data_IF_389812372735
#
_entry.id   IF_389812372735
#
_cell.length_a   1.000
_cell.length_b   1.000
_cell.length_c   1.000
_cell.angle_alpha   90.00
_cell.angle_beta   90.00
_cell.angle_gamma   90.00
#
_symmetry.space_group_name_H-M   'P 1'
#
loop_
_entity.id
_entity.type
_entity.pdbx_description
1 polymer ?
#
# COMPACT_ATOMS: atom_id res chain seq x y z
N UNK A 1 -5.33 -5.93 -6.54
CA UNK A 1 -4.44 -4.81 -6.49
C UNK A 1 -3.47 -4.66 -7.60
N UNK A 2 -2.88 -4.18 -8.44
CA UNK A 2 -1.63 -4.29 -9.14
C UNK A 2 -0.52 -3.22 -8.96
N UNK A 3 0.28 -3.33 -8.76
CA UNK A 3 1.67 -2.40 -8.96
C UNK A 3 2.37 -1.85 -10.05
N UNK A 4 2.82 -0.75 -10.46
CA UNK A 4 3.54 -0.38 -11.39
C UNK A 4 4.48 -1.45 -11.92
N UNK A 5 4.72 -1.96 -13.53
CA UNK A 5 5.80 -2.65 -13.64
C UNK A 5 7.21 -1.62 -13.90
N UNK A 6 8.31 -1.24 -13.36
CA UNK A 6 9.32 -1.36 -13.55
C UNK A 6 10.34 -1.90 -14.37
N UNK A 7 10.20 -3.47 -14.18
CA UNK A 7 10.95 -4.01 -14.96
C UNK A 7 10.69 -4.12 -16.48
N UNK A 8 12.32 -3.86 -17.25
CA UNK A 8 12.43 -3.59 -18.81
C UNK A 8 12.31 -4.72 -19.25
N UNK A 9 12.42 -6.20 -18.56
CA UNK A 9 12.66 -7.63 -18.76
C UNK A 9 11.33 -8.18 -18.82
N UNK A 10 10.55 -7.57 -18.65
CA UNK A 10 8.97 -8.05 -17.70
C UNK A 10 7.94 -7.22 -18.53
N UNK A 11 7.47 -7.69 -19.80
CA UNK A 11 6.60 -7.30 -20.77
C UNK A 11 5.05 -7.91 -20.61
N UNK A 12 4.21 -6.66 -21.16
CA UNK A 12 2.79 -7.47 -21.20
C UNK A 12 1.85 -7.58 -20.40
N UNK A 13 2.70 -6.60 -19.27
CA UNK A 13 2.17 -6.72 -17.92
C UNK A 13 1.16 -5.32 -18.43
N UNK A 14 -0.41 -5.28 -17.66
CA UNK A 14 -1.30 -4.07 -17.96
C UNK A 14 -0.52 -2.61 -17.46
N UNK A 15 0.15 -2.49 -16.68
CA UNK A 15 0.47 -1.19 -15.89
C UNK A 15 1.69 -1.22 -15.89
N UNK A 16 2.82 -0.77 -17.27
CA UNK A 16 3.90 0.08 -16.87
C UNK A 16 4.06 0.86 -16.03
N UNK A 17 5.10 1.22 -15.42
CA UNK A 17 5.16 2.77 -14.51
C UNK A 17 5.52 3.91 -15.27
N UNK A 18 4.48 4.58 -15.16
CA UNK A 18 4.80 6.29 -15.74
C UNK A 18 6.11 6.54 -15.75
N UNK A 19 7.41 7.39 -16.66
CA UNK A 19 8.43 8.15 -16.48
C UNK A 19 8.24 9.33 -16.07
N UNK A 20 7.31 9.97 -15.80
CA UNK A 20 7.11 10.94 -14.57
C UNK A 20 7.11 10.31 -13.04
N UNK A 21 8.12 11.30 -12.24
CA UNK A 21 8.09 10.44 -10.68
C UNK A 21 6.75 11.19 -10.23
N UNK A 22 6.39 12.17 -10.35
CA UNK A 22 5.33 12.50 -9.67
C UNK A 22 3.89 11.69 -9.78
N UNK A 23 3.56 11.12 -11.63
CA UNK A 23 2.80 10.63 -11.70
C UNK A 23 3.10 9.17 -10.80
N UNK A 24 3.91 8.43 -11.06
CA UNK A 24 4.28 7.59 -10.49
C UNK A 24 4.06 6.93 -8.77
N UNK A 25 4.16 8.18 -8.02
CA UNK A 25 4.31 8.26 -6.80
C UNK A 25 3.05 8.34 -6.47
N UNK A 26 2.48 9.52 -7.15
CA UNK A 26 0.78 9.43 -6.92
C UNK A 26 -0.15 8.40 -7.58
N UNK A 27 0.06 7.34 -8.38
CA UNK A 27 -0.41 6.21 -8.50
C UNK A 27 0.09 5.43 -7.53
N UNK A 28 0.96 5.18 -6.98
CA UNK A 28 0.63 4.39 -5.93
C UNK A 28 0.68 4.90 -4.86
N UNK A 29 0.54 6.24 -3.97
CA UNK A 29 -0.62 6.41 -2.87
C UNK A 29 -2.08 6.34 -3.39
N UNK A 30 -2.58 6.34 -4.76
CA UNK A 30 -3.66 6.35 -5.14
C UNK A 30 -3.95 4.15 -4.89
N UNK A 31 -3.45 3.88 -5.27
CA UNK A 31 -3.53 2.41 -5.18
C UNK A 31 -3.40 2.05 -3.35
N UNK A 32 -2.70 2.36 -2.59
CA UNK A 32 -2.93 2.35 -0.96
C UNK A 32 -4.16 2.85 -0.92
N UNK A 33 -4.33 3.71 -0.91
CA UNK A 33 -5.61 4.25 -0.43
C UNK A 33 -6.83 3.70 -0.91
N UNK A 34 -6.91 2.97 -1.98
CA UNK A 34 -7.93 2.11 -2.52
C UNK A 34 -7.90 0.85 -1.74
N UNK A 35 -6.71 0.12 -1.22
CA UNK A 35 -6.17 -1.11 -0.51
C UNK A 35 -7.30 -0.27 0.97
N UNK A 36 -7.42 0.81 1.48
CA UNK A 36 -7.29 1.11 2.89
C UNK A 36 -9.22 1.68 2.68
N UNK A 37 -9.50 2.11 1.63
CA UNK A 37 -11.03 2.14 1.21
C UNK A 37 -11.96 0.98 1.18
N UNK A 38 -11.29 -0.19 0.17
CA UNK A 38 -11.56 -1.33 0.46
C UNK A 38 -11.81 -2.20 1.89
N UNK A 39 -10.50 -2.03 2.94
CA UNK A 39 -10.60 -2.48 4.19
C UNK A 39 -11.94 -2.15 5.19
N UNK A 40 -12.36 -0.60 4.59
CA UNK A 40 -13.56 0.05 5.43
C UNK A 40 -14.34 -0.40 4.62
N UNK A 41 -14.68 -0.30 3.44
CA UNK A 41 -16.26 -0.96 2.71
C UNK A 41 -16.31 -2.35 2.96
N UNK A 42 -15.30 -3.35 3.23
CA UNK A 42 -15.84 -4.95 4.04
C UNK A 42 -16.25 -4.68 5.39
N UNK A 43 -15.41 -3.75 6.43
CA UNK A 43 -15.55 -3.44 7.67
C UNK A 43 -17.15 -2.87 7.95
N UNK A 44 -17.71 -2.00 6.64
CA UNK A 44 -18.85 -1.39 6.94
C UNK A 44 -20.49 -2.48 5.83
N UNK A 45 -19.79 -3.63 5.68
CA UNK A 45 -20.87 -4.36 4.57
C UNK A 45 -21.90 -5.00 5.54
N UNK A 46 -23.35 -4.67 5.40
CA UNK A 46 -24.57 -4.67 6.23
C UNK A 46 -24.64 -6.58 6.76
N UNK A 47 -23.75 -7.25 5.83
CA UNK A 47 -23.62 -8.82 6.25
C UNK A 47 -22.05 -9.49 7.07
N UNK A 48 -21.28 -8.26 7.76
CA UNK A 48 -19.93 -8.84 8.35
C UNK A 48 -20.47 -8.13 9.71
N UNK A 49 -20.52 -9.77 10.58
CA UNK A 49 -20.59 -9.20 11.71
C UNK A 49 -19.36 -8.31 12.66
N UNK A 50 -19.66 -7.39 13.47
CA UNK A 50 -18.07 -6.89 13.74
C UNK A 50 -17.30 -7.57 14.66
N UNK A 51 -17.59 -8.57 14.66
CA UNK A 51 -16.54 -9.79 15.19
C UNK A 51 -15.49 -10.20 13.93
N UNK A 52 -15.66 -10.05 12.42
CA UNK A 52 -15.38 -10.37 11.38
C UNK A 52 -13.88 -9.28 10.90
N UNK A 53 -14.64 -7.98 11.55
CA UNK A 53 -14.32 -6.56 11.28
C UNK A 53 -12.23 -6.65 11.27
N UNK A 54 -12.23 -6.43 10.00
CA UNK A 54 -10.71 -6.24 10.02
C UNK A 54 -10.04 -5.15 10.27
N UNK A 55 -9.56 -5.68 11.53
CA UNK A 55 -8.41 -4.82 12.85
C UNK A 55 -7.34 -5.23 12.44
N UNK A 56 -6.59 -5.85 11.60
CA UNK A 56 -5.35 -6.18 11.33
C UNK A 56 -4.84 -6.12 10.17
N UNK A 57 -3.99 -5.51 9.15
CA UNK A 57 -3.75 -5.86 8.26
C UNK A 57 -2.14 -6.31 8.07
N UNK A 58 -2.02 -7.19 7.15
CA UNK A 58 -0.14 -7.62 6.79
C UNK A 58 -0.19 -7.04 5.43
N UNK A 59 0.83 -6.72 5.19
CA UNK A 59 1.23 -5.98 3.64
C UNK A 59 2.98 -6.22 3.44
N UNK A 60 3.05 -6.54 2.37
CA UNK A 60 4.43 -6.80 2.11
C UNK A 60 5.35 -5.96 1.12
N UNK A 61 6.26 -5.70 0.70
CA UNK A 61 6.78 -4.61 -0.26
C UNK A 61 6.52 -5.18 -1.74
N UNK A 62 5.27 -5.14 -2.04
CA UNK A 62 4.23 -5.71 -3.10
C UNK A 62 4.82 -4.42 -4.38
N UNK A 63 4.99 -5.51 -5.38
CA UNK A 63 5.86 -4.72 -6.76
C UNK A 63 7.19 -4.69 -6.68
N UNK A 64 8.07 -4.67 -5.42
CA UNK A 64 9.39 -4.83 -5.26
C UNK A 64 10.47 -6.01 -5.41
N UNK A 65 9.66 -6.93 -5.92
CA UNK A 65 10.62 -8.23 -6.08
C UNK A 65 10.66 -7.71 -8.09
N UNK A 66 9.72 -8.70 -8.62
CA UNK A 66 9.75 -8.80 -10.26
C UNK A 66 9.26 -8.01 -10.56
N UNK A 67 8.31 -6.62 -10.42
CA UNK A 67 8.30 -5.13 -10.82
C UNK A 67 9.36 -4.42 -10.62
N UNK A 68 10.15 -4.91 -10.07
CA UNK A 68 11.55 -3.84 -9.67
C UNK A 68 11.43 -2.89 -9.19
N UNK A 69 9.92 -2.51 -8.38
CA UNK A 69 9.78 -1.16 -7.80
C UNK A 69 10.82 -0.75 -6.73
N UNK A 70 10.86 0.35 -6.03
CA UNK A 70 12.12 0.72 -5.33
C UNK A 70 11.34 0.90 -4.37
N UNK A 71 11.42 -0.63 -2.95
CA UNK A 71 10.59 -1.06 -1.40
C UNK A 71 10.78 0.37 -0.53
N UNK A 72 11.96 1.48 -0.57
CA UNK A 72 12.15 2.39 -0.26
C UNK A 72 10.76 3.58 -0.66
N UNK A 73 10.89 3.68 -2.23
CA UNK A 73 9.80 4.73 -2.24
C UNK A 73 8.32 4.03 -2.21
N UNK A 74 7.90 3.21 -2.61
CA UNK A 74 6.41 2.09 -1.94
C UNK A 74 6.53 2.57 -0.50
N UNK A 75 7.18 1.97 0.37
CA UNK A 75 7.07 2.14 1.82
C UNK A 75 7.14 3.83 1.90
N UNK A 76 7.64 4.74 1.59
CA UNK A 76 6.90 5.96 1.97
C UNK A 76 5.97 6.85 1.65
N UNK A 77 5.40 6.50 0.39
CA UNK A 77 4.05 6.44 -0.39
C UNK A 77 3.02 5.71 0.49
N UNK A 78 3.04 4.62 1.08
CA UNK A 78 2.53 4.25 2.53
C UNK A 78 2.71 5.09 3.44
N UNK A 79 3.41 4.92 4.22
CA UNK A 79 3.64 6.04 5.04
C UNK A 79 3.14 7.25 5.39
N UNK A 80 3.17 8.02 4.21
CA UNK A 80 2.28 8.98 3.86
C UNK A 80 1.18 9.18 3.89
N UNK A 81 0.17 7.94 2.69
CA UNK A 81 -1.06 7.51 2.96
C UNK A 81 -1.50 7.22 4.49
N UNK A 82 -0.55 6.65 5.15
CA UNK A 82 -1.31 6.22 6.42
C UNK A 82 -1.68 7.89 7.30
N UNK A 83 -0.44 8.32 6.89
CA UNK A 83 -0.32 10.10 8.20
C UNK A 83 -1.67 10.57 7.72
N UNK A 84 -1.46 11.02 6.07
CA UNK A 84 -2.55 11.84 5.51
C UNK A 84 -3.94 11.99 5.53
N UNK A 85 -4.06 10.00 5.65
CA UNK A 85 -5.87 9.96 4.97
C UNK A 85 -5.47 8.72 6.33
N UNK A 86 -5.87 8.79 7.94
CA UNK A 86 -6.18 8.08 8.66
C UNK A 86 -7.69 7.58 8.70
N UNK A 87 -8.95 8.70 7.83
CA UNK A 87 -9.86 7.90 8.01
C UNK A 87 -10.33 7.26 7.13
N UNK A 88 -9.53 6.61 6.12
CA UNK A 88 -9.35 5.44 4.97
C UNK A 88 -9.99 4.01 5.30
N UNK A 89 -9.68 3.91 6.46
CA UNK A 89 -10.05 2.71 7.36
C UNK A 89 -9.87 2.87 8.85
N UNK A 90 -10.89 3.48 9.40
CA UNK A 90 -10.73 3.59 10.81
C UNK A 90 -11.19 2.90 12.05
N UNK A 91 -11.25 1.51 11.35
CA UNK A 91 -11.63 0.19 12.45
C UNK A 91 -9.92 -0.13 12.33
N UNK A 92 -8.86 0.14 11.86
CA UNK A 92 -7.62 -0.79 11.41
C UNK A 92 -6.98 -0.55 12.95
N UNK A 93 -6.37 -1.23 13.35
CA UNK A 93 -5.70 -1.49 14.89
C UNK A 93 -4.14 -1.12 14.34
N UNK A 94 -3.79 -2.29 13.59
CA UNK A 94 -2.82 -2.58 13.45
C UNK A 94 -2.39 -2.77 11.87
N UNK A 95 -0.92 -2.63 11.44
CA UNK A 95 -0.46 -2.99 9.85
C UNK A 95 0.90 -3.31 10.56
N UNK A 96 0.78 -4.59 10.06
CA UNK A 96 2.10 -5.75 10.27
C UNK A 96 2.75 -5.78 8.09
N UNK A 97 3.99 -5.12 8.74
CA UNK A 97 5.23 -4.90 7.50
C UNK A 97 5.95 -5.88 7.22
N UNK A 98 5.77 -6.41 6.49
CA UNK A 98 6.73 -7.46 5.95
C UNK A 98 7.32 -7.32 4.99
N UNK A 99 8.27 -8.33 4.71
CA UNK A 99 9.10 -8.10 3.04
C UNK A 99 10.43 -7.71 3.19
N UNK A 100 10.91 -7.08 2.39
CA UNK A 100 12.03 -5.91 2.23
C UNK A 100 12.19 -5.12 3.41
N UNK A 101 13.41 -4.76 4.19
CA UNK A 101 13.77 -3.92 5.48
C UNK A 101 13.43 -2.59 4.99
N UNK A 102 13.62 -2.21 3.84
CA UNK A 102 14.03 -0.79 3.24
C UNK A 102 12.58 -0.19 2.91
N UNK A 103 11.42 -1.39 2.74
CA UNK A 103 9.88 -1.21 2.56
C UNK A 103 9.50 -0.57 4.31
N UNK A 104 9.79 -1.27 5.03
CA UNK A 104 9.01 -1.61 6.21
C UNK A 104 10.08 0.36 6.83
N UNK A 105 11.35 0.28 6.58
CA UNK A 105 12.13 1.74 7.16
C UNK A 105 11.51 2.82 6.10
N UNK A 106 10.78 2.71 5.00
CA UNK A 106 10.01 3.49 4.00
C UNK A 106 8.77 3.89 4.82
N UNK A 107 7.93 2.89 5.26
CA UNK A 107 7.02 3.50 5.94
C UNK A 107 7.21 4.50 7.09
N UNK A 108 8.56 4.06 8.11
CA UNK A 108 8.74 4.44 9.66
C UNK A 108 9.34 6.14 8.98
N UNK A 109 9.23 6.54 7.97
CA UNK A 109 9.73 8.14 7.72
C UNK A 109 8.53 8.85 7.79
N UNK A 110 7.32 8.25 7.69
CA UNK A 110 6.19 9.40 7.71
C UNK A 110 5.29 8.68 8.76
N UNK A 111 5.09 7.79 8.88
CA UNK A 111 4.34 6.90 10.19
C UNK A 111 4.67 6.21 11.21
N UNK A 112 4.63 6.41 12.39
CA UNK A 112 5.40 5.73 13.49
C UNK A 112 4.25 4.47 13.42
N UNK A 113 5.07 3.24 13.43
CA UNK A 113 4.44 2.05 14.13
C UNK A 113 4.59 2.01 15.34
N UNK A 114 3.48 1.95 16.03
CA UNK A 114 3.08 1.27 17.19
C UNK A 114 3.30 0.06 17.77
#
# INVERSE_FOLDING_TARGET
MTMYNRNRFVSGQPHDAPSDKNEYESGIRKKFQTLLQSVNAYNQGFCIPQALAVRKLILCDIGCGVYENDPKVVGRNLGQVLRECPDLAPDLEEIVLTGKVEFARGVGDFYHVR
#
